data_IF_839312800624
#
_entry.id   IF_839312800624
#
_cell.length_a   1.000
_cell.length_b   1.000
_cell.length_c   1.000
_cell.angle_alpha   90.00
_cell.angle_beta   90.00
_cell.angle_gamma   90.00
#
_symmetry.space_group_name_H-M   'P 1'
#
loop_
_entity.id
_entity.type
_entity.pdbx_description
1 polymer ?
#
# COMPACT_ATOMS: atom_id res chain seq x y z
N UNK A 1 11.60 32.01 -51.34
CA UNK A 1 11.42 32.42 -50.04
C UNK A 1 10.46 31.26 -49.20
N UNK A 2 10.53 29.84 -48.97
CA UNK A 2 9.82 29.30 -47.90
C UNK A 2 10.72 28.01 -47.13
N UNK A 3 11.43 28.44 -45.55
CA UNK A 3 11.63 27.59 -44.86
C UNK A 3 10.81 26.62 -44.89
N UNK A 4 10.97 25.35 -44.72
CA UNK A 4 10.30 24.45 -43.85
C UNK A 4 11.03 23.64 -42.96
N UNK A 5 10.27 24.41 -41.60
CA UNK A 5 10.92 23.55 -40.23
C UNK A 5 10.01 22.02 -40.21
N UNK A 6 10.77 21.46 -40.35
CA UNK A 6 10.71 19.64 -39.86
C UNK A 6 10.99 19.96 -38.32
N UNK A 7 9.73 19.56 -38.04
CA UNK A 7 10.26 19.50 -35.85
C UNK A 7 11.00 17.93 -35.78
N UNK A 8 12.08 18.75 -34.89
CA UNK A 8 13.26 17.54 -34.74
C UNK A 8 12.81 16.42 -33.37
N UNK A 9 11.21 16.13 -33.41
CA UNK A 9 10.67 15.51 -32.03
C UNK A 9 10.29 14.07 -32.71
N UNK A 10 10.44 14.39 -34.49
CA UNK A 10 10.10 12.49 -34.72
C UNK A 10 11.56 11.77 -35.09
N UNK A 11 12.69 12.50 -35.08
CA UNK A 11 13.85 11.74 -35.37
C UNK A 11 14.35 10.90 -34.16
N UNK A 12 14.01 11.80 -32.84
CA UNK A 12 14.57 11.11 -31.41
C UNK A 12 13.40 10.07 -31.32
N UNK A 13 12.18 9.89 -31.64
CA UNK A 13 11.35 8.35 -31.55
C UNK A 13 11.62 7.30 -32.35
N UNK A 14 12.36 7.44 -32.99
CA UNK A 14 12.51 6.82 -34.75
C UNK A 14 14.27 6.11 -34.15
N UNK A 15 15.12 7.18 -33.67
CA UNK A 15 16.13 6.47 -32.88
C UNK A 15 15.79 6.02 -31.35
N UNK A 16 15.12 6.14 -31.09
CA UNK A 16 14.87 5.58 -29.52
C UNK A 16 14.56 4.23 -29.91
N UNK A 17 13.17 3.74 -30.62
CA UNK A 17 13.06 2.73 -31.44
C UNK A 17 14.02 1.90 -32.18
N UNK A 18 14.93 2.12 -32.27
CA UNK A 18 16.47 1.43 -33.37
C UNK A 18 17.19 1.14 -32.18
N UNK A 19 17.45 1.85 -30.95
CA UNK A 19 18.10 1.54 -29.69
C UNK A 19 17.75 0.46 -28.90
N UNK A 20 16.11 0.37 -29.07
CA UNK A 20 15.84 -1.03 -28.14
C UNK A 20 15.97 -1.93 -29.05
N UNK A 21 16.29 -2.21 -30.20
CA UNK A 21 15.68 -3.29 -31.17
C UNK A 21 17.37 -4.14 -31.31
N UNK A 22 18.03 -3.50 -30.96
CA UNK A 22 19.55 -4.20 -31.23
C UNK A 22 20.21 -3.84 -29.76
N UNK A 23 20.27 -3.85 -28.68
CA UNK A 23 20.71 -4.20 -27.24
C UNK A 23 20.31 -5.61 -26.89
N UNK A 24 20.41 -6.61 -27.71
CA UNK A 24 20.44 -8.55 -26.69
C UNK A 24 21.89 -8.19 -25.73
N UNK A 25 21.41 -8.48 -24.16
CA UNK A 25 21.91 -8.82 -23.58
C UNK A 25 23.41 -7.78 -22.65
N UNK A 26 22.89 -7.29 -21.42
CA UNK A 26 23.79 -6.82 -20.26
C UNK A 26 23.50 -5.30 -20.25
N UNK A 27 23.29 -4.43 -19.74
CA UNK A 27 22.82 -3.05 -19.51
C UNK A 27 22.48 -2.94 -17.48
N UNK A 28 23.07 -3.07 -16.91
CA UNK A 28 23.24 -3.43 -15.18
C UNK A 28 22.52 -1.72 -14.88
N UNK A 29 22.64 -0.59 -16.17
CA UNK A 29 22.88 0.78 -15.70
C UNK A 29 20.84 1.15 -15.51
N UNK A 30 20.30 0.62 -16.07
CA UNK A 30 18.83 1.05 -16.22
C UNK A 30 17.71 0.72 -15.29
N UNK A 31 18.40 -0.25 -13.48
CA UNK A 31 17.43 -0.71 -12.69
C UNK A 31 17.73 0.52 -11.90
N UNK A 32 17.08 1.81 -12.33
CA UNK A 32 16.44 2.97 -11.69
C UNK A 32 15.64 2.16 -10.94
N UNK A 33 15.36 2.45 -9.44
CA UNK A 33 15.03 1.81 -8.60
C UNK A 33 13.63 2.22 -8.47
N UNK A 34 12.97 1.77 -9.10
CA UNK A 34 11.07 1.11 -8.83
C UNK A 34 11.27 0.02 -7.51
N UNK A 35 11.71 0.27 -6.67
CA UNK A 35 11.59 -0.65 -5.29
C UNK A 35 10.12 -0.52 -5.02
N UNK A 36 9.28 -1.64 -5.87
CA UNK A 36 8.11 -2.26 -5.50
C UNK A 36 8.18 -2.78 -4.81
N UNK A 37 7.24 -1.93 -3.26
CA UNK A 37 7.09 -2.50 -2.26
C UNK A 37 5.81 -3.15 -2.01
N UNK A 38 6.04 -4.30 -1.98
CA UNK A 38 5.38 -5.62 -1.92
C UNK A 38 4.67 -5.78 -0.75
N UNK A 39 3.34 -6.21 -0.67
CA UNK A 39 3.22 -6.71 0.89
C UNK A 39 1.95 -7.87 0.67
N UNK A 40 1.96 -8.40 1.90
CA UNK A 40 0.67 -9.79 2.02
C UNK A 40 -0.48 -9.15 2.94
N UNK A 41 -1.74 -9.83 2.60
CA UNK A 41 -2.90 -8.91 3.77
C UNK A 41 -3.24 -10.09 4.52
N UNK A 42 -3.12 -10.27 5.89
CA UNK A 42 -3.07 -11.10 6.46
C UNK A 42 -4.50 -10.85 7.13
N UNK A 43 -5.34 -9.93 7.48
CA UNK A 43 -6.65 -9.65 7.38
C UNK A 43 -7.48 -8.25 6.51
N UNK A 44 -8.44 -8.12 6.44
CA UNK A 44 -9.68 -7.67 5.67
C UNK A 44 -11.49 -7.71 5.92
N UNK A 45 -11.19 -6.41 6.83
CA UNK A 45 -12.37 -6.05 6.60
C UNK A 45 -12.89 -4.90 6.34
N UNK A 46 -14.39 -5.00 5.88
CA UNK A 46 -14.91 -4.31 5.37
C UNK A 46 -16.35 -4.14 4.93
N UNK A 47 -16.85 -2.78 4.94
CA UNK A 47 -17.73 -2.08 4.91
C UNK A 47 -18.36 -0.95 3.99
N UNK A 48 -19.33 -0.31 3.89
CA UNK A 48 -19.79 0.41 2.49
C UNK A 48 -18.76 1.88 2.71
N UNK A 49 -18.44 2.22 3.90
CA UNK A 49 -17.15 3.46 4.13
C UNK A 49 -15.70 3.96 4.15
N UNK A 50 -15.69 2.41 4.80
CA UNK A 50 -14.32 2.35 5.00
C UNK A 50 -14.03 0.57 4.98
N UNK A 51 -12.68 0.38 4.83
CA UNK A 51 -12.03 -0.89 5.23
C UNK A 51 -10.64 -0.92 5.98
N UNK A 52 -10.69 -1.97 6.74
CA UNK A 52 -9.18 -2.08 8.00
C UNK A 52 -8.23 -3.31 7.13
N UNK A 53 -7.37 -3.28 7.11
CA UNK A 53 -5.91 -4.19 6.17
C UNK A 53 -5.18 -4.08 7.73
N UNK A 54 -4.83 -5.35 7.81
CA UNK A 54 -3.91 -6.04 8.16
C UNK A 54 -2.67 -6.28 7.16
N UNK A 55 -1.69 -6.09 7.45
CA UNK A 55 -0.44 -6.55 6.26
C UNK A 55 0.93 -6.64 6.76
N UNK A 56 1.70 -7.35 6.10
CA UNK A 56 3.35 -7.62 6.36
C UNK A 56 3.96 -7.08 5.14
N UNK A 57 4.92 -5.89 5.29
CA UNK A 57 5.45 -5.43 4.06
C UNK A 57 7.04 -6.05 4.16
N UNK A 58 7.24 -6.77 3.28
CA UNK A 58 8.32 -7.46 3.19
C UNK A 58 9.04 -6.69 2.56
N UNK A 59 10.43 -6.50 3.25
CA UNK A 59 11.45 -5.91 2.44
C UNK A 59 13.02 -6.62 2.41
N UNK A 60 13.57 -6.64 1.40
CA UNK A 60 15.40 -7.16 1.32
C UNK A 60 16.01 -6.42 2.33
N UNK A 61 15.58 -5.51 3.33
CA UNK A 61 16.16 -5.06 4.57
C UNK A 61 16.23 -5.25 6.01
N UNK A 62 15.15 -6.27 5.96
CA UNK A 62 14.81 -7.12 7.07
C UNK A 62 14.78 -8.09 6.68
N UNK A 63 15.07 -8.85 8.11
CA UNK A 63 15.51 -10.41 7.88
C UNK A 63 14.17 -11.16 8.34
N UNK A 64 14.12 -12.24 7.95
CA UNK A 64 12.22 -12.81 7.91
C UNK A 64 11.68 -13.01 9.88
N UNK A 65 12.86 -12.73 10.42
CA UNK A 65 12.26 -12.45 12.06
C UNK A 65 11.60 -10.88 12.34
N UNK A 66 12.02 -9.71 11.48
CA UNK A 66 11.35 -8.37 11.48
C UNK A 66 10.31 -7.94 10.66
N UNK A 67 9.56 -9.14 9.87
CA UNK A 67 7.67 -8.81 9.20
C UNK A 67 7.41 -7.63 10.52
N UNK A 68 7.28 -6.43 9.66
CA UNK A 68 6.48 -5.62 10.31
C UNK A 68 4.73 -5.59 9.98
N UNK A 69 4.33 -5.98 10.67
CA UNK A 69 3.11 -5.80 10.34
C UNK A 69 2.19 -4.41 10.38
N UNK A 70 1.10 -4.16 9.98
CA UNK A 70 0.52 -2.63 9.94
C UNK A 70 -0.80 -2.79 9.49
N UNK A 71 -1.62 -1.94 10.14
CA UNK A 71 -2.72 -1.69 10.84
C UNK A 71 -3.08 -0.44 9.47
N UNK A 72 -3.95 -0.70 8.36
CA UNK A 72 -3.92 0.36 8.04
C UNK A 72 -5.88 0.25 7.72
N UNK A 73 -6.29 1.92 7.75
CA UNK A 73 -7.54 2.06 7.79
C UNK A 73 -8.03 2.77 6.23
N UNK A 74 -8.43 2.56 5.63
CA UNK A 74 -9.25 3.05 4.12
C UNK A 74 -10.31 3.79 4.23
N UNK A 75 -10.21 5.29 3.64
CA UNK A 75 -11.93 5.67 3.62
C UNK A 75 -12.14 5.03 1.90
N UNK A 76 -13.19 4.83 2.22
CA UNK A 76 -13.62 4.54 0.33
C UNK A 76 -13.88 5.24 -0.31
N UNK A 77 -14.44 6.47 0.60
CA UNK A 77 -14.58 8.03 -0.32
C UNK A 77 -13.46 8.54 -1.27
N UNK A 78 -12.30 8.31 -0.63
CA UNK A 78 -11.45 9.39 -1.64
C UNK A 78 -10.13 8.23 -1.38
N UNK A 79 -10.28 6.96 -1.51
CA UNK A 79 -8.97 5.84 -0.90
C UNK A 79 -7.90 6.32 -0.10
N UNK A 80 -8.30 7.46 1.12
CA UNK A 80 -7.16 7.72 1.77
C UNK A 80 -6.95 6.80 3.02
N UNK A 81 -5.40 6.53 2.59
CA UNK A 81 -5.18 5.50 4.06
C UNK A 81 -4.29 6.06 5.10
N UNK A 82 -5.18 5.53 6.19
CA UNK A 82 -4.13 6.08 7.34
C UNK A 82 -3.68 4.93 8.38
N UNK A 83 -2.76 5.03 8.85
CA UNK A 83 -1.85 3.98 9.64
C UNK A 83 -3.10 4.25 10.79
N UNK A 84 -3.34 2.55 11.59
CA UNK A 84 -3.70 2.33 13.17
C UNK A 84 -2.65 1.76 13.57
N UNK A 85 -2.05 2.70 14.63
CA UNK A 85 -1.17 2.18 15.90
C UNK A 85 -1.24 0.75 16.54
N UNK A 86 -0.85 -0.20 16.49
CA UNK A 86 -1.60 -0.87 17.52
C UNK A 86 -0.56 -0.65 18.77
N UNK A 87 -1.78 -0.55 19.98
CA UNK A 87 -1.13 -0.15 21.42
C UNK A 87 -1.24 -1.67 22.00
N UNK A 88 -2.13 -2.61 22.25
CA UNK A 88 -2.39 -3.32 22.34
C UNK A 88 -3.51 -4.77 22.05
N UNK A 89 -3.17 -5.63 22.28
CA UNK A 89 -4.22 -6.45 21.66
C UNK A 89 -4.57 -7.74 22.71
N UNK A 90 -5.87 -8.07 22.97
CA UNK A 90 -6.53 -9.36 23.41
C UNK A 90 -6.78 -9.91 22.24
N UNK A 91 -6.67 -11.50 23.22
CA UNK A 91 -6.77 -12.33 21.88
C UNK A 91 -8.02 -13.44 22.82
N UNK A 92 -9.01 -14.27 22.31
CA UNK A 92 -9.45 -15.23 22.80
C UNK A 92 -9.82 -16.39 21.70
N UNK A 93 -9.97 -17.52 21.87
CA UNK A 93 -10.49 -18.51 20.86
C UNK A 93 -11.56 -18.23 19.65
N UNK A 94 -12.55 -17.09 20.48
CA UNK A 94 -13.71 -16.52 19.50
C UNK A 94 -14.00 -15.42 19.25
N UNK A 95 -13.03 -14.94 19.86
CA UNK A 95 -12.84 -13.18 19.54
C UNK A 95 -11.55 -12.21 20.13
N UNK A 96 -11.49 -11.51 19.03
CA UNK A 96 -10.00 -11.01 18.75
C UNK A 96 -10.49 -9.44 19.48
N UNK A 97 -9.05 -8.45 20.28
CA UNK A 97 -9.49 -7.11 20.13
C UNK A 97 -8.14 -6.46 20.09
N UNK A 98 -8.23 -5.31 19.24
CA UNK A 98 -7.22 -4.62 18.57
C UNK A 98 -7.50 -3.16 19.35
N UNK A 99 -6.35 -2.67 20.26
CA UNK A 99 -6.52 -1.52 20.22
C UNK A 99 -5.80 -0.46 19.95
N UNK A 100 -5.91 0.48 19.18
CA UNK A 100 -5.05 1.55 18.23
C UNK A 100 -4.97 3.02 18.88
N UNK A 101 -4.22 3.69 18.25
CA UNK A 101 -4.19 5.31 18.57
C UNK A 101 -5.92 5.39 18.36
N UNK A 102 -6.22 5.16 17.32
CA UNK A 102 -7.49 6.11 16.32
C UNK A 102 -8.70 5.16 17.01
N UNK A 103 -8.30 4.03 17.21
CA UNK A 103 -9.74 3.72 17.55
C UNK A 103 -9.78 2.55 18.24
N UNK A 104 -11.02 0.95 17.82
CA UNK A 104 -10.72 0.34 18.83
C UNK A 104 -11.25 -1.00 17.86
N UNK A 105 -11.00 -2.46 17.41
CA UNK A 105 -11.25 -3.57 16.24
C UNK A 105 -11.53 -4.61 17.32
N UNK A 106 -13.16 -5.05 17.40
CA UNK A 106 -12.86 -5.89 18.20
C UNK A 106 -14.01 -6.95 16.64
N UNK A 107 -13.57 -8.31 16.61
CA UNK A 107 -13.89 -9.46 15.76
C UNK A 107 -13.60 -10.72 15.96
N UNK A 108 -14.21 -11.29 15.12
CA UNK A 108 -14.13 -12.83 15.04
C UNK A 108 -14.26 -13.65 13.96
N UNK A 109 -13.89 -14.73 13.21
CA UNK A 109 -13.86 -14.89 11.78
C UNK A 109 -14.98 -14.24 10.77
N UNK A 110 -15.97 -13.90 10.92
CA UNK A 110 -16.66 -13.71 10.26
C UNK A 110 -16.76 -12.20 10.23
N UNK A 111 -17.31 -11.26 11.17
CA UNK A 111 -17.74 -10.21 11.36
C UNK A 111 -16.40 -8.97 12.39
N UNK A 112 -16.48 -8.01 12.05
CA UNK A 112 -16.02 -6.94 13.31
C UNK A 112 -16.64 -5.66 13.40
N UNK A 113 -16.48 -5.08 14.52
CA UNK A 113 -16.62 -3.71 14.35
C UNK A 113 -15.45 -2.44 15.22
N UNK A 114 -15.27 -1.85 13.86
CA UNK A 114 -14.27 -0.83 14.31
C UNK A 114 -15.11 0.79 15.22
N UNK A 115 -14.75 0.92 16.23
CA UNK A 115 -15.00 1.73 16.88
C UNK A 115 -13.54 3.44 17.11
N UNK A 116 -14.05 4.39 16.31
CA UNK A 116 -13.25 5.59 16.57
C UNK A 116 -13.35 6.50 17.61
N UNK A 117 -12.43 6.41 18.45
CA UNK A 117 -12.33 7.42 19.72
C UNK A 117 -13.10 9.08 19.43
N UNK A 118 -12.78 9.31 17.91
CA UNK A 118 -13.28 10.99 17.88
C UNK A 118 -14.52 11.38 17.90
N UNK A 119 -15.36 10.31 17.09
CA UNK A 119 -16.91 9.92 16.48
C UNK A 119 -17.88 8.96 17.39
N UNK A 120 -17.40 8.63 18.32
CA UNK A 120 -18.05 7.01 19.21
C UNK A 120 -19.26 6.39 17.96
N UNK A 121 -18.48 6.78 16.81
CA UNK A 121 -19.65 5.63 15.51
C UNK A 121 -18.98 4.39 15.94
N UNK A 122 -19.38 4.03 15.25
CA UNK A 122 -19.66 2.25 15.57
C UNK A 122 -19.67 2.06 13.96
N UNK A 123 -18.66 1.32 13.32
CA UNK A 123 -18.61 0.78 11.88
C UNK A 123 -18.62 -0.67 12.04
N UNK A 124 -19.69 -1.11 11.91
CA UNK A 124 -20.09 -3.06 11.65
C UNK A 124 -19.00 -3.01 10.46
N UNK A 125 -18.22 -3.98 10.26
CA UNK A 125 -17.51 -4.84 8.90
C UNK A 125 -17.87 -5.87 9.18
N UNK A 126 -17.97 -6.68 7.67
CA UNK A 126 -17.13 -7.85 7.20
C UNK A 126 -15.58 -8.33 7.05
N UNK A 127 -15.51 -9.61 7.59
CA UNK A 127 -14.31 -10.27 7.82
C UNK A 127 -13.89 -10.60 6.05
N UNK A 128 -13.79 -10.40 5.44
CA UNK A 128 -13.44 -10.55 4.17
C UNK A 128 -12.04 -11.43 4.06
N UNK A 129 -12.08 -12.30 3.23
CA UNK A 129 -10.44 -12.95 2.94
C UNK A 129 -9.73 -12.09 2.09
N UNK A 130 -8.45 -12.01 2.21
CA UNK A 130 -7.92 -11.09 1.72
C UNK A 130 -7.66 -11.58 -0.14
N UNK A 131 -8.06 -13.05 -0.43
CA UNK A 131 -8.04 -12.78 -1.66
C UNK A 131 -9.28 -12.26 -2.16
N UNK A 132 -10.08 -11.56 -1.93
CA UNK A 132 -11.17 -10.66 -2.21
C UNK A 132 -10.53 -8.91 -2.03
N UNK A 133 -9.97 -8.35 -1.74
CA UNK A 133 -9.34 -7.54 -1.44
C UNK A 133 -9.70 -6.81 -2.97
N UNK A 134 -10.75 -5.79 -3.40
CA UNK A 134 -10.43 -5.05 -4.59
C UNK A 134 -9.08 -4.24 -4.67
N UNK A 135 -8.86 -4.53 -6.25
CA UNK A 135 -7.53 -3.24 -6.67
C UNK A 135 -7.36 -2.55 -6.35
N UNK A 136 -8.41 -1.58 -6.18
CA UNK A 136 -8.39 0.13 -5.96
C UNK A 136 -7.93 0.34 -4.39
N UNK A 137 -8.29 -0.58 -3.41
CA UNK A 137 -7.50 -0.53 -2.32
C UNK A 137 -5.95 -1.07 -1.85
N UNK A 138 -5.71 -2.05 -3.12
CA UNK A 138 -4.51 -2.91 -3.11
C UNK A 138 -3.17 -1.60 -3.73
N UNK A 139 -3.89 -0.97 -4.89
CA UNK A 139 -2.88 0.24 -5.43
C UNK A 139 -3.03 1.58 -4.78
N UNK A 140 -4.10 1.90 -3.49
CA UNK A 140 -3.88 2.70 -2.35
C UNK A 140 -2.75 2.58 -1.49
N UNK A 141 -3.05 1.36 -1.05
CA UNK A 141 -1.73 0.38 -0.04
C UNK A 141 0.02 0.94 -0.59
N UNK A 142 -0.36 0.58 -1.82
CA UNK A 142 1.29 0.94 -2.23
C UNK A 142 1.23 2.20 -2.54
N UNK A 143 0.71 2.76 -3.33
CA UNK A 143 0.62 4.42 -2.95
C UNK A 143 1.53 5.02 -1.66
N UNK A 144 0.83 4.65 -0.97
CA UNK A 144 1.04 4.60 0.95
C UNK A 144 2.07 4.64 1.03
N UNK A 145 2.61 2.93 1.00
CA UNK A 145 3.59 2.76 1.12
C UNK A 145 5.05 3.28 0.49
N UNK A 146 5.19 3.63 -0.90
CA UNK A 146 5.97 4.25 -1.53
C UNK A 146 6.30 5.90 -1.09
N UNK A 147 5.29 6.45 -0.37
CA UNK A 147 5.20 7.96 -0.08
C UNK A 147 6.12 7.77 1.46
N UNK A 148 5.52 6.90 2.02
CA UNK A 148 6.10 6.29 3.75
C UNK A 148 7.55 6.19 3.53
N UNK A 149 7.96 5.08 2.45
CA UNK A 149 9.64 5.15 2.61
C UNK A 149 10.52 6.34 1.81
N UNK A 150 10.10 7.16 1.33
CA UNK A 150 10.71 8.09 0.98
C UNK A 150 11.19 9.36 2.27
N UNK A 151 10.19 9.39 3.12
CA UNK A 151 9.86 10.30 4.08
C UNK A 151 11.10 9.85 5.50
N UNK A 152 11.11 8.31 5.14
CA UNK A 152 12.59 7.88 6.39
C UNK A 152 14.08 8.10 6.03
N UNK A 153 14.32 8.52 4.61
CA UNK A 153 15.50 9.23 4.12
C UNK A 153 15.81 10.14 4.33
N UNK A 154 14.97 11.39 4.95
CA UNK A 154 16.02 12.53 5.39
C UNK A 154 15.98 12.76 6.68
N UNK A 155 17.40 12.26 7.44
CA UNK A 155 18.62 12.71 8.48
C UNK A 155 19.75 12.22 8.18
N UNK A 156 20.68 12.78 7.31
CA UNK A 156 22.33 12.61 7.83
C UNK A 156 22.65 14.04 7.52
N UNK A 157 23.01 14.71 7.71
CA UNK A 157 23.84 15.91 7.77
C UNK A 157 25.33 15.34 8.53
#
# INVERSE_FOLDING_TARGET
MFIFFVSQKNIALKLAQLMFKTAGDNLPYLKAMNRSISFNCHAFFDNNTLCILEISVSSDKFTAQEQHYRWLLINKKNLSVRPLDLKSSDSSPSVQERFFDLGYLKYDSETGIFIEVSATELHPLENKNCDKVPTEYLQAVENYLSKSGKNNLTWIF
#
